data_IF_706872542639
#
_entry.id   IF_706872542639
#
_cell.length_a   1.000
_cell.length_b   1.000
_cell.length_c   1.000
_cell.angle_alpha   90.00
_cell.angle_beta   90.00
_cell.angle_gamma   90.00
#
_symmetry.space_group_name_H-M   'P 1'
#
loop_
_entity.id
_entity.type
_entity.pdbx_description
1 polymer ?
#
# COMPACT_ATOMS: atom_id res chain seq x y z
N UNK A 1 34.32 10.00 21.16
CA UNK A 1 32.80 10.02 21.65
C UNK A 1 32.11 8.76 21.10
N UNK A 2 31.70 7.35 21.28
CA UNK A 2 31.38 6.51 19.95
C UNK A 2 29.38 7.19 20.16
N UNK A 3 28.93 7.80 18.98
CA UNK A 3 28.03 8.04 18.62
C UNK A 3 27.03 7.77 19.28
N UNK A 4 26.48 6.12 19.41
CA UNK A 4 25.61 5.04 20.39
C UNK A 4 25.86 6.38 21.89
N UNK A 5 26.77 6.79 22.30
CA UNK A 5 26.78 7.16 23.72
C UNK A 5 26.17 8.77 23.41
N UNK A 6 26.32 9.32 22.41
CA UNK A 6 26.37 10.42 21.94
C UNK A 6 24.78 11.10 21.88
N UNK A 7 24.12 10.06 21.32
CA UNK A 7 22.23 9.65 21.25
C UNK A 7 21.80 9.43 22.67
N UNK A 8 22.59 8.85 23.78
CA UNK A 8 21.68 8.43 24.91
C UNK A 8 22.12 9.53 25.87
N UNK A 9 23.45 10.39 25.58
CA UNK A 9 22.89 12.15 26.39
C UNK A 9 22.21 12.90 26.16
N UNK A 10 21.13 12.45 24.91
CA UNK A 10 20.37 13.20 24.24
C UNK A 10 19.21 13.68 25.38
N UNK A 11 19.25 12.51 25.90
CA UNK A 11 17.32 12.23 26.80
C UNK A 11 16.40 12.93 25.97
N UNK A 12 16.00 12.38 24.92
CA UNK A 12 14.85 12.53 24.15
C UNK A 12 13.51 11.80 24.38
N UNK A 13 12.38 12.20 24.68
CA UNK A 13 11.37 11.53 24.57
C UNK A 13 10.71 11.22 23.50
N UNK A 14 9.18 10.30 24.20
CA UNK A 14 9.14 9.61 22.53
C UNK A 14 8.11 10.97 21.93
N UNK A 15 9.04 10.96 20.55
CA UNK A 15 8.23 12.27 19.47
C UNK A 15 8.89 13.53 19.73
N UNK A 16 9.87 13.63 20.69
CA UNK A 16 10.73 14.64 20.38
C UNK A 16 11.50 14.76 19.07
N UNK A 17 12.08 16.04 18.56
CA UNK A 17 13.02 16.16 17.70
C UNK A 17 14.09 17.36 18.36
N UNK A 18 15.25 17.09 18.14
CA UNK A 18 16.19 17.86 18.50
C UNK A 18 17.05 18.12 16.81
N UNK A 19 17.57 19.48 16.80
CA UNK A 19 18.43 19.92 16.00
C UNK A 19 19.57 20.55 16.29
N UNK A 20 20.76 20.52 16.16
CA UNK A 20 22.13 20.56 16.65
C UNK A 20 23.55 20.57 15.57
N UNK A 21 24.44 20.74 16.53
CA UNK A 21 25.80 20.06 16.56
C UNK A 21 26.15 18.81 16.05
N UNK A 22 26.74 18.62 14.82
CA UNK A 22 26.91 17.05 14.51
C UNK A 22 28.49 16.73 15.13
N UNK A 23 28.49 15.88 15.98
CA UNK A 23 29.43 15.23 16.55
C UNK A 23 30.53 14.83 16.11
N UNK A 24 30.14 14.43 14.44
CA UNK A 24 31.61 13.88 13.94
C UNK A 24 32.40 15.49 12.79
N UNK A 25 31.44 15.85 12.40
CA UNK A 25 31.48 16.64 11.37
C UNK A 25 31.81 18.58 12.08
N UNK A 26 31.24 18.04 13.05
CA UNK A 26 31.81 20.02 14.21
C UNK A 26 30.93 20.98 13.37
N UNK A 27 29.44 20.37 12.67
CA UNK A 27 28.65 21.78 12.18
C UNK A 27 27.57 22.07 12.92
N UNK A 28 27.14 23.36 12.79
CA UNK A 28 26.18 23.64 13.57
C UNK A 28 24.73 23.79 12.68
N UNK A 29 23.94 23.18 13.99
CA UNK A 29 22.79 23.30 13.18
C UNK A 29 22.39 22.05 11.68
N UNK A 30 23.64 21.24 11.69
CA UNK A 30 23.18 19.67 10.65
C UNK A 30 22.49 19.08 11.17
N UNK A 31 22.82 18.38 12.41
CA UNK A 31 22.69 17.31 12.75
C UNK A 31 21.14 17.04 13.49
N UNK A 32 20.01 16.28 13.21
CA UNK A 32 18.89 16.08 13.49
C UNK A 32 18.98 14.81 14.11
N UNK A 33 18.73 14.49 15.62
CA UNK A 33 18.03 13.48 16.00
C UNK A 33 16.26 13.62 16.57
N UNK A 34 15.92 12.59 16.34
CA UNK A 34 14.33 12.09 16.40
C UNK A 34 14.19 10.77 16.87
N UNK A 35 13.24 10.97 18.26
CA UNK A 35 12.99 9.53 19.04
C UNK A 35 11.44 9.49 18.49
N UNK A 36 11.29 8.15 18.00
CA UNK A 36 9.85 7.40 17.48
C UNK A 36 10.29 5.97 18.16
N UNK A 37 9.12 5.53 18.48
CA UNK A 37 8.81 4.09 18.61
C UNK A 37 9.84 3.06 19.50
N UNK A 38 10.92 3.86 20.27
CA UNK A 38 11.59 3.80 20.98
C UNK A 38 12.65 3.58 20.28
N UNK A 39 12.96 4.42 19.13
CA UNK A 39 14.49 4.41 18.35
C UNK A 39 15.02 5.44 18.05
N UNK A 40 16.11 6.23 18.15
CA UNK A 40 16.40 7.47 17.53
C UNK A 40 16.90 7.13 16.62
N UNK A 41 16.23 8.25 15.68
CA UNK A 41 16.81 7.69 14.12
C UNK A 41 17.70 9.24 13.70
N UNK A 42 18.75 9.70 13.56
CA UNK A 42 19.61 10.67 13.20
C UNK A 42 20.35 10.78 11.84
N UNK A 43 20.78 11.86 11.78
CA UNK A 43 21.47 12.32 10.17
C UNK A 43 22.19 13.72 10.04
N UNK A 44 22.88 13.84 9.82
CA UNK A 44 23.49 14.77 9.30
C UNK A 44 23.41 15.48 8.06
N UNK A 45 23.25 16.61 7.81
CA UNK A 45 22.20 17.51 6.65
C UNK A 45 23.70 18.03 5.93
N UNK A 46 25.16 18.19 6.59
CA UNK A 46 26.03 18.64 5.85
C UNK A 46 26.33 18.23 4.89
N UNK A 47 26.72 18.58 3.75
CA UNK A 47 27.71 18.11 2.52
C UNK A 47 28.80 17.32 2.80
N UNK A 48 29.16 15.87 2.65
CA UNK A 48 29.91 15.07 2.42
C UNK A 48 30.29 14.59 4.10
N UNK A 49 28.98 15.32 5.06
CA UNK A 49 29.28 14.27 6.13
C UNK A 49 28.09 12.53 5.88
N UNK A 50 28.89 11.68 6.44
CA UNK A 50 28.25 10.43 6.79
C UNK A 50 27.23 9.65 7.50
N UNK A 51 27.41 10.81 8.69
CA UNK A 51 26.47 10.05 9.67
C UNK A 51 24.97 10.40 9.79
N UNK A 52 24.84 9.19 9.71
CA UNK A 52 22.88 8.94 9.39
C UNK A 52 23.09 7.44 9.98
N UNK A 53 21.82 7.19 10.86
CA UNK A 53 21.23 5.77 11.10
C UNK A 53 20.07 6.01 12.67
N UNK A 54 20.08 4.54 13.06
CA UNK A 54 18.87 4.54 14.23
C UNK A 54 19.90 4.00 15.06
N UNK A 55 19.50 4.80 16.29
CA UNK A 55 20.23 4.04 17.79
C UNK A 55 18.77 2.89 18.37
N UNK A 56 18.69 2.10 18.97
CA UNK A 56 17.67 1.72 19.84
C UNK A 56 17.92 1.58 21.25
N UNK A 57 17.41 2.47 22.06
CA UNK A 57 17.94 2.81 23.09
C UNK A 57 16.72 1.61 24.01
N UNK A 58 17.61 0.67 24.69
CA UNK A 58 16.96 -0.38 25.27
C UNK A 58 16.22 -1.09 25.20
N UNK A 59 16.14 -1.31 24.01
CA UNK A 59 15.42 -2.45 23.30
C UNK A 59 15.68 -3.29 22.74
N UNK A 60 15.22 -4.70 22.84
CA UNK A 60 16.11 -5.90 22.42
C UNK A 60 14.98 -5.95 21.07
N UNK A 61 15.49 -6.92 20.20
CA UNK A 61 14.85 -7.31 19.57
C UNK A 61 13.43 -8.05 19.42
N UNK A 62 13.09 -8.30 20.53
CA UNK A 62 12.18 -9.55 21.18
C UNK A 62 10.89 -8.36 21.36
N UNK A 63 11.50 -6.84 22.57
CA UNK A 63 10.47 -5.84 22.65
C UNK A 63 10.28 -5.35 20.99
N UNK A 64 10.94 -4.91 19.85
CA UNK A 64 10.46 -4.51 18.90
C UNK A 64 9.72 -5.30 18.43
N UNK A 65 9.67 -6.83 18.30
CA UNK A 65 8.78 -7.73 17.83
C UNK A 65 7.04 -7.80 18.24
N UNK A 66 7.54 -7.54 19.77
CA UNK A 66 6.22 -7.78 20.91
C UNK A 66 5.61 -6.32 20.61
N UNK A 67 6.27 -4.90 20.11
CA UNK A 67 5.76 -3.66 20.24
C UNK A 67 4.89 -3.77 18.88
N UNK A 68 5.38 -4.32 17.82
CA UNK A 68 4.89 -4.01 15.82
C UNK A 68 4.00 -5.11 16.06
N UNK A 69 3.81 -6.44 17.09
CA UNK A 69 2.52 -7.32 17.59
C UNK A 69 1.26 -6.32 18.07
N UNK A 70 1.85 -5.62 18.81
CA UNK A 70 0.40 -4.74 19.65
C UNK A 70 -0.03 -3.42 18.75
N UNK A 71 1.16 -3.11 17.98
CA UNK A 71 0.65 -1.93 16.89
C UNK A 71 -0.47 -2.93 15.97
N UNK A 72 0.08 -3.99 15.56
CA UNK A 72 -0.90 -4.59 14.27
C UNK A 72 -2.39 -4.95 15.11
N UNK A 73 -1.98 -5.38 16.34
CA UNK A 73 -3.59 -6.43 16.92
C UNK A 73 -4.48 -4.70 17.22
N UNK A 74 -3.94 -3.23 17.88
CA UNK A 74 -4.73 -2.31 18.05
C UNK A 74 -5.82 -1.32 16.83
N UNK A 75 -5.04 -1.32 15.15
CA UNK A 75 -5.15 -1.71 14.51
C UNK A 75 -7.39 -1.94 14.28
N UNK A 76 -7.92 -0.45 14.31
CA UNK A 76 -9.02 -1.52 13.92
C UNK A 76 -9.46 -1.85 13.03
N UNK A 77 -9.87 -3.39 13.00
CA UNK A 77 -10.12 -3.92 11.98
C UNK A 77 -11.16 -3.32 10.72
N UNK A 78 -10.65 -2.62 10.08
CA UNK A 78 -11.88 -1.83 9.24
C UNK A 78 -13.32 -2.56 9.06
N UNK A 79 -14.02 -2.20 9.43
CA UNK A 79 -15.24 -2.26 8.87
C UNK A 79 -15.59 -2.81 7.65
N UNK A 80 -15.72 -3.99 7.57
CA UNK A 80 -15.70 -4.24 5.83
C UNK A 80 -17.03 -3.99 5.85
N UNK A 81 -17.80 -2.94 4.85
CA UNK A 81 -18.97 -2.66 5.06
C UNK A 81 -18.93 -3.02 2.92
N UNK A 82 -20.06 -3.87 3.34
CA UNK A 82 -20.36 -4.44 1.62
C UNK A 82 -21.09 -2.99 0.55
N UNK A 83 -20.75 -3.74 -0.11
CA UNK A 83 -21.02 -2.60 -1.80
C UNK A 83 -21.51 -2.64 -2.34
N UNK A 84 -23.03 -2.46 -2.48
CA UNK A 84 -24.05 -2.21 -3.29
C UNK A 84 -23.83 -2.16 -5.44
N UNK A 85 -23.75 -3.40 -5.80
CA UNK A 85 -23.34 -2.93 -7.32
C UNK A 85 -24.55 -1.70 -7.73
N UNK A 86 -23.80 -0.89 -8.55
CA UNK A 86 -25.46 -0.21 -9.88
C UNK A 86 -26.26 -1.35 -10.43
N UNK A 87 -27.05 -1.08 -10.85
CA UNK A 87 -28.25 -1.73 -11.50
C UNK A 87 -27.44 -2.21 -12.84
N UNK A 88 -27.28 -1.52 -13.72
CA UNK A 88 -26.14 -1.56 -14.73
C UNK A 88 -25.00 -2.03 -14.86
N UNK A 89 -24.22 -2.78 -13.37
CA UNK A 89 -23.15 -3.63 -13.80
C UNK A 89 -24.05 -5.66 -13.37
N UNK A 90 -23.96 -5.95 -14.51
CA UNK A 90 -24.41 -7.57 -14.36
C UNK A 90 -24.26 -8.47 -14.27
N UNK A 91 -23.98 -9.93 -13.84
CA UNK A 91 -22.83 -10.67 -14.53
C UNK A 91 -23.05 -11.10 -16.06
N UNK A 92 -21.50 -11.23 -15.99
CA UNK A 92 -21.66 -11.54 -17.67
C UNK A 92 -21.47 -13.09 -18.15
N UNK A 93 -23.00 -13.29 -18.23
CA UNK A 93 -23.05 -14.60 -18.64
C UNK A 93 -23.45 -15.00 -20.03
N UNK A 94 -23.83 -13.78 -20.80
CA UNK A 94 -23.73 -13.83 -22.22
C UNK A 94 -23.32 -13.62 -23.61
N UNK A 95 -21.62 -13.81 -23.15
CA UNK A 95 -20.49 -14.19 -23.99
C UNK A 95 -19.90 -12.69 -24.56
N UNK A 96 -20.49 -11.24 -23.88
CA UNK A 96 -19.95 -10.00 -23.63
C UNK A 96 -18.83 -9.84 -23.52
N UNK A 97 -17.89 -10.66 -22.79
CA UNK A 97 -16.36 -10.46 -22.36
C UNK A 97 -16.25 -11.76 -22.89
N UNK A 98 -16.57 -12.75 -23.79
CA UNK A 98 -15.37 -14.05 -24.02
C UNK A 98 -14.02 -13.29 -24.57
N UNK A 99 -14.31 -12.44 -25.89
CA UNK A 99 -13.01 -12.23 -26.10
C UNK A 99 -12.41 -11.11 -25.59
N UNK A 100 -12.73 -10.96 -24.24
CA UNK A 100 -11.65 -10.20 -23.18
C UNK A 100 -11.00 -11.43 -22.34
N UNK A 101 -11.96 -12.19 -21.93
CA UNK A 101 -11.49 -13.06 -21.48
C UNK A 101 -10.59 -14.12 -22.01
N UNK A 102 -10.95 -14.31 -23.19
CA UNK A 102 -9.66 -15.09 -23.99
C UNK A 102 -8.45 -14.27 -24.66
N UNK A 103 -8.67 -13.01 -24.86
CA UNK A 103 -7.29 -11.78 -24.68
C UNK A 103 -6.10 -12.10 -23.35
N UNK A 104 -6.76 -12.57 -22.29
CA UNK A 104 -6.43 -11.57 -20.59
C UNK A 104 -6.25 -13.29 -19.99
N UNK A 105 -7.30 -14.28 -20.73
CA UNK A 105 -6.87 -15.90 -19.76
C UNK A 105 -7.88 -15.85 -18.83
N UNK A 106 -9.17 -14.98 -18.72
CA UNK A 106 -9.56 -14.67 -17.14
C UNK A 106 -11.32 -15.35 -17.34
N UNK A 107 -11.08 -16.43 -17.73
CA UNK A 107 -12.20 -17.42 -17.75
C UNK A 107 -13.02 -18.11 -16.39
N UNK A 108 -11.89 -18.12 -15.63
CA UNK A 108 -11.94 -18.87 -14.02
C UNK A 108 -12.04 -17.37 -13.40
N UNK A 109 -12.69 -16.25 -13.61
CA UNK A 109 -12.27 -15.13 -12.88
C UNK A 109 -14.03 -14.63 -13.14
N UNK A 110 -14.38 -14.20 -11.70
CA UNK A 110 -16.00 -13.98 -11.98
C UNK A 110 -16.68 -12.50 -12.49
N UNK A 111 -15.79 -12.16 -13.35
CA UNK A 111 -16.27 -10.97 -14.15
C UNK A 111 -17.57 -10.30 -14.19
N UNK A 112 -17.80 -9.65 -14.21
CA UNK A 112 -19.35 -8.58 -14.59
C UNK A 112 -18.69 -7.48 -15.40
N UNK A 113 -20.33 -6.89 -16.02
CA UNK A 113 -20.03 -6.56 -17.46
C UNK A 113 -21.33 -5.46 -16.97
N UNK A 114 -20.38 -3.99 -17.37
CA UNK A 114 -20.86 -2.56 -17.43
C UNK A 114 -21.72 -2.21 -18.42
N UNK A 115 -23.15 -2.43 -18.43
CA UNK A 115 -23.70 -2.10 -19.64
C UNK A 115 -23.78 -0.79 -20.24
N UNK A 116 -23.26 0.13 -19.38
CA UNK A 116 -23.90 1.86 -19.29
C UNK A 116 -22.22 2.36 -20.22
N UNK A 117 -21.53 1.89 -19.39
CA UNK A 117 -20.15 2.41 -20.29
C UNK A 117 -18.94 1.68 -20.69
N UNK A 118 -19.47 -0.16 -21.54
CA UNK A 118 -19.10 -1.27 -21.63
C UNK A 118 -17.64 -1.48 -20.92
N UNK A 119 -18.00 -1.97 -19.45
CA UNK A 119 -16.68 -2.23 -18.95
C UNK A 119 -16.38 -3.75 -18.55
N UNK A 120 -15.30 -4.35 -18.58
CA UNK A 120 -15.36 -5.46 -17.64
C UNK A 120 -14.98 -5.35 -16.27
N UNK A 121 -15.79 -5.77 -15.68
CA UNK A 121 -15.83 -5.29 -13.80
C UNK A 121 -15.01 -6.27 -13.24
N UNK A 122 -14.38 -5.95 -12.38
CA UNK A 122 -13.46 -6.71 -11.58
C UNK A 122 -14.00 -6.56 -9.97
N UNK A 123 -15.34 -7.31 -9.29
CA UNK A 123 -15.29 -7.11 -7.94
C UNK A 123 -13.82 -7.27 -6.99
N UNK A 124 -13.85 -6.10 -5.89
CA UNK A 124 -12.88 -6.69 -5.14
C UNK A 124 -13.45 -7.21 -3.70
N UNK A 125 -13.24 -8.33 -3.34
CA UNK A 125 -13.82 -8.69 -1.95
C UNK A 125 -12.50 -8.82 -1.13
N UNK A 126 -13.03 -8.66 0.51
CA UNK A 126 -12.27 -9.06 1.84
C UNK A 126 -13.02 -9.87 2.46
N UNK A 127 -12.37 -10.88 2.70
CA UNK A 127 -13.43 -11.69 3.67
C UNK A 127 -14.67 -12.29 3.27
N UNK A 128 -14.77 -12.22 1.72
CA UNK A 128 -15.77 -13.20 1.07
C UNK A 128 -17.43 -11.90 0.82
N UNK A 129 -17.07 -10.58 1.58
CA UNK A 129 -17.62 -9.37 1.00
C UNK A 129 -17.12 -8.16 -0.03
N UNK A 130 -18.08 -8.29 -0.95
CA UNK A 130 -17.70 -7.31 -2.07
C UNK A 130 -17.43 -5.81 -1.57
N UNK A 131 -16.26 -5.24 -1.54
CA UNK A 131 -16.29 -3.44 -0.91
C UNK A 131 -16.03 -3.08 -1.69
N UNK A 132 -15.92 -3.37 -3.13
CA UNK A 132 -15.46 -2.38 -4.15
C UNK A 132 -15.31 -2.95 -5.29
N UNK A 133 -15.46 -2.19 -7.09
CA UNK A 133 -15.45 -3.00 -8.06
C UNK A 133 -14.32 -1.88 -9.09
N UNK A 134 -13.98 -2.74 -9.75
CA UNK A 134 -12.92 -2.01 -10.80
C UNK A 134 -13.07 -2.26 -12.36
N UNK A 135 -13.33 -0.95 -13.01
CA UNK A 135 -14.19 -1.72 -14.63
C UNK A 135 -12.85 -1.17 -15.35
N UNK A 136 -12.44 -1.93 -16.23
CA UNK A 136 -11.91 -1.70 -17.82
C UNK A 136 -12.63 -1.67 -18.70
N UNK A 137 -12.33 -0.32 -19.88
CA UNK A 137 -13.13 -0.22 -20.61
C UNK A 137 -13.05 -1.34 -21.67
N UNK A 138 -13.68 -1.78 -22.35
CA UNK A 138 -13.45 -2.41 -23.40
C UNK A 138 -13.09 -2.18 -24.82
N UNK A 139 -12.29 -3.35 -25.57
CA UNK A 139 -11.62 -2.26 -27.02
C UNK A 139 -13.20 -1.97 -27.67
N UNK A 140 -12.62 -0.79 -28.39
CA UNK A 140 -13.54 -0.15 -29.30
C UNK A 140 -14.61 1.03 -28.71
N UNK A 141 -14.27 0.97 -27.08
CA UNK A 141 -14.65 1.84 -26.43
C UNK A 141 -13.63 3.26 -26.21
N UNK A 142 -14.08 4.34 -26.67
CA UNK A 142 -13.72 5.96 -26.92
C UNK A 142 -13.16 5.85 -24.96
N UNK A 143 -12.67 6.48 -24.71
CA UNK A 143 -11.15 6.58 -23.79
C UNK A 143 -10.50 7.79 -23.72
N UNK A 144 -11.26 8.83 -22.57
CA UNK A 144 -10.86 9.49 -22.65
C UNK A 144 -10.29 10.01 -20.85
N UNK A 145 -9.17 10.50 -20.35
CA UNK A 145 -9.07 10.32 -19.03
C UNK A 145 -9.51 11.34 -18.26
N UNK A 146 -10.11 12.43 -18.72
CA UNK A 146 -11.21 13.28 -17.92
C UNK A 146 -12.10 12.80 -17.63
N UNK A 147 -13.16 12.28 -18.65
CA UNK A 147 -14.60 11.78 -18.21
C UNK A 147 -14.88 10.23 -18.63
N UNK A 148 -13.96 9.15 -19.28
CA UNK A 148 -14.00 7.94 -19.79
C UNK A 148 -12.68 7.24 -19.54
N UNK A 149 -12.20 7.22 -17.99
CA UNK A 149 -10.74 6.68 -18.18
C UNK A 149 -10.92 5.03 -18.55
N UNK A 150 -9.79 4.82 -18.61
CA UNK A 150 -9.48 3.34 -19.27
C UNK A 150 -9.77 2.67 -17.95
N UNK A 151 -9.61 2.57 -17.01
CA UNK A 151 -9.63 1.99 -15.30
C UNK A 151 -11.03 3.23 -14.52
N UNK A 152 -12.00 2.65 -14.40
CA UNK A 152 -12.83 3.08 -13.50
C UNK A 152 -13.02 2.36 -11.73
N UNK A 153 -12.89 3.28 -11.26
CA UNK A 153 -13.67 2.72 -9.44
C UNK A 153 -14.72 3.25 -9.23
N UNK A 154 -15.53 1.97 -9.10
CA UNK A 154 -16.91 2.27 -8.60
C UNK A 154 -16.93 3.21 -7.33
N UNK A 155 -15.98 2.77 -6.28
CA UNK A 155 -16.72 3.40 -4.79
C UNK A 155 -15.32 4.00 -4.46
N UNK A 156 -14.00 3.74 -4.75
CA UNK A 156 -12.97 4.27 -4.20
C UNK A 156 -12.36 3.97 -2.69
N UNK A 157 -13.23 3.01 -2.07
CA UNK A 157 -12.72 2.04 -0.81
C UNK A 157 -12.19 1.48 -0.73
N UNK A 158 -11.43 0.49 -1.92
CA UNK A 158 -10.35 -0.82 -1.91
C UNK A 158 -9.60 0.02 -2.40
N UNK A 159 -7.85 0.06 -1.65
CA UNK A 159 -6.54 0.67 -1.50
C UNK A 159 -6.03 -0.23 -2.84
N UNK A 160 -6.32 -1.93 -2.69
CA UNK A 160 -5.52 -2.55 -3.59
C UNK A 160 -6.34 -3.43 -4.03
N UNK A 161 -6.16 -4.66 -5.55
CA UNK A 161 -6.92 -5.90 -5.68
C UNK A 161 -5.76 -7.27 -5.17
N UNK A 162 -6.04 -7.92 -4.30
CA UNK A 162 -5.38 -9.16 -4.57
C UNK A 162 -5.48 -10.50 -5.27
N UNK A 163 -4.87 -10.58 -5.88
CA UNK A 163 -4.75 -12.11 -6.58
C UNK A 163 -3.57 -13.03 -6.00
N UNK A 164 -4.46 -14.79 -6.04
CA UNK A 164 -3.63 -15.37 -5.54
C UNK A 164 -3.59 -15.74 -3.76
N UNK A 165 -2.63 -16.69 -3.68
CA UNK A 165 -1.98 -17.01 -2.30
C UNK A 165 -0.96 -17.66 -2.18
N UNK A 166 0.14 -17.09 -1.71
CA UNK A 166 1.57 -17.28 -1.71
C UNK A 166 2.00 -16.48 -0.55
N UNK A 167 3.65 -16.91 0.05
CA UNK A 167 4.42 -16.66 0.83
C UNK A 167 5.18 -15.43 0.39
N UNK A 168 5.18 -14.78 -0.89
CA UNK A 168 5.93 -13.59 -1.79
C UNK A 168 4.88 -12.59 -2.24
N UNK A 169 4.73 -11.37 -1.97
CA UNK A 169 4.15 -10.56 -2.56
C UNK A 169 4.63 -9.71 -3.83
N UNK A 170 4.24 -9.53 -5.12
CA UNK A 170 4.58 -8.97 -6.04
C UNK A 170 3.72 -7.19 -6.39
N UNK A 171 4.06 -6.37 -6.39
CA UNK A 171 3.38 -5.58 -6.26
C UNK A 171 3.36 -4.83 -7.80
N UNK A 172 2.45 -4.96 -8.60
CA UNK A 172 2.05 -4.60 -9.69
C UNK A 172 0.88 -3.38 -10.01
N UNK A 173 0.91 -2.58 -11.14
CA UNK A 173 0.00 -1.49 -11.89
C UNK A 173 -1.41 -2.15 -12.00
N UNK A 174 -1.80 -2.62 -12.08
CA UNK A 174 -3.03 -2.94 -12.44
C UNK A 174 -3.57 -4.50 -12.13
N UNK A 175 -5.21 -4.87 -12.30
CA UNK A 175 -5.96 -5.84 -11.96
C UNK A 175 -5.54 -7.08 -12.61
N UNK A 176 -5.17 -6.62 -14.31
CA UNK A 176 -4.91 -7.99 -14.89
C UNK A 176 -3.75 -8.41 -14.70
N UNK A 177 -2.81 -7.38 -14.31
CA UNK A 177 -1.18 -8.08 -13.99
C UNK A 177 -0.99 -8.46 -13.15
N UNK A 178 -1.93 -8.33 -12.08
CA UNK A 178 -2.12 -9.10 -10.42
C UNK A 178 -2.37 -10.63 -10.70
N UNK A 179 -4.01 -10.31 -11.54
CA UNK A 179 -4.63 -11.89 -11.83
C UNK A 179 -3.50 -13.15 -12.91
N UNK A 180 -2.52 -12.18 -13.54
CA UNK A 180 -1.45 -12.84 -14.65
C UNK A 180 -0.06 -13.56 -13.67
N UNK A 181 -0.02 -12.77 -12.82
CA UNK A 181 1.07 -13.01 -11.58
C UNK A 181 0.96 -13.95 -10.86
N UNK A 182 -0.45 -13.99 -10.75
CA UNK A 182 -0.98 -15.03 -9.63
C UNK A 182 -1.05 -16.61 -10.45
N UNK A 183 -0.95 -16.40 -11.57
CA UNK A 183 -1.17 -17.71 -12.53
C UNK A 183 0.17 -18.69 -12.26
N UNK A 184 1.49 -17.95 -11.83
CA UNK A 184 2.76 -18.23 -12.29
C UNK A 184 3.53 -18.93 -10.93
#
# INVERSE_FOLDING_TARGET
>A
MSMDKFIDDLDLGEGDTVRGYCPDCGSKNTFTASKTGGAVLYNCYKLGCKISGIHTVGMTAADIQARMQEVEQDKPKPKVEAMELPEYIIPSRDGRLDRFRDKWDLHDQGLMYDIKDRRAVFPIFINGVMIDAVGRALAGVEVDAGTKPKWLRYTGKADYYLAGTGNAVVVVEDVISAITVAKL
#
